data_IF_593465481701
#
_entry.id   IF_593465481701
#
_cell.length_a   1.000
_cell.length_b   1.000
_cell.length_c   1.000
_cell.angle_alpha   90.00
_cell.angle_beta   90.00
_cell.angle_gamma   90.00
#
_symmetry.space_group_name_H-M   'P 1'
#
loop_
_entity.id
_entity.type
_entity.pdbx_description
1 polymer ?
#
# COMPACT_ATOMS: atom_id res chain seq x y z
N UNK A 1 -2.18 -15.89 24.22
CA UNK A 1 -1.06 -14.89 23.23
C UNK A 1 -2.37 -13.62 23.03
N UNK A 2 -3.55 -14.01 23.24
CA UNK A 2 -4.70 -13.07 22.21
C UNK A 2 -4.73 -11.45 23.60
N UNK A 3 -4.76 -11.99 24.80
CA UNK A 3 -4.78 -11.06 25.55
C UNK A 3 -4.36 -9.57 25.66
N UNK A 4 -3.58 -9.26 25.31
CA UNK A 4 -2.90 -7.87 24.70
C UNK A 4 -3.49 -7.31 23.20
N UNK A 5 -3.67 -7.82 21.87
CA UNK A 5 -4.61 -7.81 20.91
C UNK A 5 -6.13 -7.54 21.70
N UNK A 6 -6.98 -8.21 22.38
CA UNK A 6 -7.56 -7.80 22.79
C UNK A 6 -7.71 -6.71 23.41
N UNK A 7 -7.03 -6.22 24.57
CA UNK A 7 -6.88 -5.12 25.11
C UNK A 7 -6.69 -3.74 24.43
N UNK A 8 -5.58 -3.66 23.66
CA UNK A 8 -5.73 -2.73 22.29
C UNK A 8 -7.34 -2.51 21.32
N UNK A 9 -7.79 -3.78 21.11
CA UNK A 9 -9.33 -3.60 20.72
C UNK A 9 -10.17 -3.10 21.48
N UNK A 10 -10.11 -3.12 22.99
CA UNK A 10 -10.96 -2.27 24.18
C UNK A 10 -10.83 -1.02 24.14
N UNK A 11 -9.76 -0.60 23.37
CA UNK A 11 -8.97 0.97 23.90
C UNK A 11 -10.17 1.77 23.55
N UNK A 12 -9.94 3.04 24.11
CA UNK A 12 -10.93 4.00 23.46
C UNK A 12 -10.81 4.46 22.17
N UNK A 13 -9.61 4.60 21.66
CA UNK A 13 -9.33 5.22 20.46
C UNK A 13 -9.94 3.88 19.03
N UNK A 14 -9.30 2.56 19.41
CA UNK A 14 -10.00 1.47 18.50
C UNK A 14 -11.50 1.48 18.86
N UNK A 15 -12.28 1.63 19.72
CA UNK A 15 -13.76 1.51 20.00
C UNK A 15 -14.34 2.98 19.06
N UNK A 16 -13.58 4.05 19.94
CA UNK A 16 -14.02 5.20 18.91
C UNK A 16 -13.90 5.08 17.28
N UNK A 17 -12.59 4.94 16.54
CA UNK A 17 -12.65 4.45 15.47
C UNK A 17 -13.66 3.52 14.63
N UNK A 18 -14.15 2.64 15.40
CA UNK A 18 -15.08 1.53 14.69
C UNK A 18 -16.43 1.90 15.11
N UNK A 19 -17.10 2.47 16.19
CA UNK A 19 -18.23 2.63 16.86
C UNK A 19 -18.91 4.29 16.33
N UNK A 20 -17.91 4.96 15.93
CA UNK A 20 -18.36 6.72 15.81
C UNK A 20 -18.98 6.19 14.41
N UNK A 21 -20.06 7.34 14.38
CA UNK A 21 -21.09 7.49 13.15
C UNK A 21 -20.35 8.40 12.40
N UNK A 22 -19.28 8.95 12.90
CA UNK A 22 -18.52 9.91 12.12
C UNK A 22 -17.74 9.63 10.59
N UNK A 23 -18.17 10.23 9.96
CA UNK A 23 -17.79 10.24 8.65
C UNK A 23 -16.17 10.25 8.62
N UNK A 24 -15.62 10.96 9.00
CA UNK A 24 -14.06 11.00 9.48
C UNK A 24 -13.34 9.48 10.02
N UNK A 25 -14.37 9.08 10.90
CA UNK A 25 -13.90 7.93 11.61
C UNK A 25 -13.28 6.70 10.52
N UNK A 26 -14.08 5.39 11.26
CA UNK A 26 -13.93 4.70 10.03
C UNK A 26 -13.90 4.77 8.40
N UNK A 27 -14.72 5.61 8.18
CA UNK A 27 -14.87 5.70 6.57
C UNK A 27 -14.23 6.52 6.02
N UNK A 28 -14.07 7.36 6.77
CA UNK A 28 -12.65 8.61 6.30
C UNK A 28 -11.17 7.77 6.16
N UNK A 29 -11.07 7.36 7.06
CA UNK A 29 -9.83 6.64 6.90
C UNK A 29 -9.74 5.43 5.87
N UNK A 30 -11.01 4.78 5.83
CA UNK A 30 -10.60 4.10 4.42
C UNK A 30 -10.69 4.73 3.12
N UNK A 31 -11.24 5.49 3.20
CA UNK A 31 -10.98 6.74 1.79
C UNK A 31 -9.77 7.20 1.45
N UNK A 32 -9.17 7.60 2.77
CA UNK A 32 -7.50 8.01 2.80
C UNK A 32 -6.63 6.88 2.26
N UNK A 33 -6.74 5.81 3.08
CA UNK A 33 -6.38 4.75 2.55
C UNK A 33 -6.10 4.13 1.42
N UNK A 34 -7.69 4.34 0.40
CA UNK A 34 -7.92 3.51 -1.14
C UNK A 34 -7.26 4.99 -2.38
N UNK A 35 -7.31 6.09 -1.68
CA UNK A 35 -6.59 7.41 -2.09
C UNK A 35 -5.03 7.10 -2.42
N UNK A 36 -4.01 7.21 -0.98
CA UNK A 36 -3.36 6.47 -0.73
C UNK A 36 -2.76 5.39 -1.53
N UNK A 37 -3.24 4.43 -1.76
CA UNK A 37 -2.83 3.06 -2.79
C UNK A 37 -2.71 3.58 -4.34
N UNK A 38 -4.01 4.30 -4.34
CA UNK A 38 -4.24 4.67 -5.94
C UNK A 38 -3.24 5.60 -5.84
N UNK A 39 -3.07 6.61 -5.73
CA UNK A 39 -1.75 7.72 -5.75
C UNK A 39 -0.39 6.69 -6.38
N UNK A 40 -0.14 6.01 -5.02
CA UNK A 40 1.31 5.27 -4.95
C UNK A 40 0.97 4.28 -6.59
N UNK A 41 0.14 3.06 -6.28
CA UNK A 41 -0.20 2.39 -7.37
C UNK A 41 -0.19 2.96 -8.91
N UNK A 42 -0.90 3.82 -9.10
CA UNK A 42 -1.42 4.46 -10.39
C UNK A 42 0.59 5.66 -10.63
N UNK A 43 0.79 6.03 -9.85
CA UNK A 43 2.08 6.78 -10.54
C UNK A 43 3.39 5.54 -10.44
N UNK A 44 3.00 4.53 -9.65
CA UNK A 44 4.40 3.42 -9.84
C UNK A 44 4.02 2.68 -10.79
N UNK A 45 2.83 2.17 -11.28
CA UNK A 45 2.31 1.63 -12.37
C UNK A 45 2.90 2.36 -13.84
N UNK A 46 2.24 3.79 -13.85
CA UNK A 46 2.57 4.63 -14.90
C UNK A 46 4.60 4.96 -15.34
N UNK A 47 5.16 4.64 -14.20
CA UNK A 47 6.64 4.96 -14.13
C UNK A 47 7.38 3.52 -14.58
N UNK A 48 6.47 2.43 -14.36
CA UNK A 48 6.91 1.18 -14.71
C UNK A 48 6.33 0.85 -16.45
N UNK A 49 5.73 0.99 -16.96
CA UNK A 49 4.86 1.03 -18.07
C UNK A 49 5.79 1.51 -19.10
N UNK A 50 6.18 3.33 -18.45
CA UNK A 50 6.93 4.16 -19.25
C UNK A 50 8.42 3.75 -19.47
N UNK A 51 9.10 3.24 -18.36
CA UNK A 51 10.69 2.35 -18.55
C UNK A 51 10.71 1.28 -18.76
N UNK A 52 9.60 0.72 -19.61
CA UNK A 52 9.00 -0.66 -20.41
C UNK A 52 9.47 -0.05 -21.73
N UNK A 53 8.91 1.03 -22.02
CA UNK A 53 9.14 1.51 -23.26
C UNK A 53 7.11 1.41 -24.05
N UNK A 54 5.82 1.38 -23.14
CA UNK A 54 5.16 1.71 -23.41
C UNK A 54 4.72 2.55 -24.02
N UNK A 55 4.62 3.91 -23.27
CA UNK A 55 4.04 5.17 -23.62
C UNK A 55 5.14 5.70 -23.95
N UNK A 56 5.97 5.71 -25.17
CA UNK A 56 7.13 6.56 -25.53
C UNK A 56 7.34 8.04 -25.57
N UNK A 57 6.02 8.47 -26.07
CA UNK A 57 5.20 9.37 -26.33
C UNK A 57 5.53 10.68 -25.24
N UNK A 58 5.34 10.07 -23.68
CA UNK A 58 5.80 10.80 -22.34
C UNK A 58 7.12 11.18 -22.65
N UNK A 59 7.78 12.22 -21.77
CA UNK A 59 9.25 12.54 -22.38
C UNK A 59 9.71 11.77 -20.92
N UNK A 60 10.65 11.28 -20.79
CA UNK A 60 11.36 10.44 -19.37
C UNK A 60 11.47 11.65 -17.99
N UNK A 61 12.01 12.72 -19.17
CA UNK A 61 11.84 13.69 -17.41
C UNK A 61 10.66 13.73 -16.79
N UNK A 62 9.21 13.90 -16.81
CA UNK A 62 8.13 13.56 -16.70
C UNK A 62 7.96 12.74 -15.36
N UNK A 63 8.90 11.51 -15.57
CA UNK A 63 8.78 10.20 -14.19
C UNK A 63 9.87 10.85 -13.11
N UNK A 64 10.17 12.02 -13.13
CA UNK A 64 10.60 13.08 -12.14
C UNK A 64 9.73 13.00 -10.80
N UNK A 65 8.38 13.55 -11.69
CA UNK A 65 7.17 14.70 -10.77
C UNK A 65 6.08 13.21 -10.29
N UNK A 66 6.46 11.97 -11.06
CA UNK A 66 5.31 11.00 -10.55
C UNK A 66 6.30 10.61 -9.01
N UNK A 67 7.65 10.68 -8.85
CA UNK A 67 8.43 10.06 -7.78
C UNK A 67 7.47 10.55 -6.80
N UNK A 68 7.81 11.86 -6.16
CA UNK A 68 6.91 12.45 -4.97
C UNK A 68 5.31 12.75 -5.28
N UNK A 69 4.74 12.36 -5.93
CA UNK A 69 3.35 11.62 -6.42
C UNK A 69 3.39 10.56 -5.46
N UNK A 70 4.02 8.99 -5.82
CA UNK A 70 4.44 7.74 -5.18
C UNK A 70 4.77 7.86 -3.55
N UNK A 71 5.22 8.54 -3.64
CA UNK A 71 5.87 9.39 -1.58
C UNK A 71 4.52 9.48 -1.36
N UNK A 72 3.61 10.51 -1.58
CA UNK A 72 2.42 11.02 -1.12
C UNK A 72 1.62 9.53 -1.02
N UNK A 73 1.53 8.85 -1.91
CA UNK A 73 0.45 7.84 -2.03
C UNK A 73 1.13 7.03 -1.00
N UNK A 74 2.27 6.99 -0.92
CA UNK A 74 2.72 5.49 0.07
C UNK A 74 2.86 6.18 1.80
N UNK A 75 2.97 7.06 2.19
CA UNK A 75 2.56 8.02 2.90
C UNK A 75 0.93 7.65 3.85
N UNK A 76 0.14 8.41 2.91
CA UNK A 76 -1.30 8.21 2.86
C UNK A 76 -1.75 6.79 3.07
N UNK A 77 -0.47 5.78 2.70
CA UNK A 77 -1.54 4.31 2.74
C UNK A 77 -0.64 4.02 3.92
N UNK A 78 0.24 4.03 4.25
CA UNK A 78 0.89 3.54 5.63
C UNK A 78 0.53 4.36 6.80
N UNK A 79 0.16 5.52 7.16
CA UNK A 79 -0.39 5.92 7.16
C UNK A 79 -1.75 5.55 8.57
N UNK A 80 -2.92 5.51 7.58
CA UNK A 80 -3.96 5.16 7.34
C UNK A 80 -4.45 4.01 7.37
N UNK A 81 -3.10 3.01 6.87
CA UNK A 81 -3.21 1.52 7.65
C UNK A 81 -2.81 1.15 8.60
N UNK A 82 -1.60 1.99 9.44
CA UNK A 82 -1.71 2.06 10.99
C UNK A 82 -3.06 2.23 11.63
N UNK A 83 -3.73 3.22 11.31
CA UNK A 83 -4.93 3.35 12.12
C UNK A 83 -6.00 2.10 11.68
N UNK A 84 -6.15 1.87 10.57
CA UNK A 84 -6.89 0.35 10.20
C UNK A 84 -6.48 -0.51 11.31
N UNK A 85 -5.40 -1.06 11.35
CA UNK A 85 -4.79 -1.84 12.06
C UNK A 85 -4.81 -1.89 13.66
N UNK A 86 -4.84 -0.49 14.55
CA UNK A 86 -5.58 0.37 15.81
C UNK A 86 -7.10 -0.50 15.85
N UNK A 87 -7.67 0.41 14.27
CA UNK A 87 -9.13 -0.01 14.67
C UNK A 87 -9.07 -1.89 14.85
N UNK A 88 -8.98 -2.75 14.19
CA UNK A 88 -8.70 -4.42 14.25
C UNK A 88 -7.95 -4.98 14.42
N UNK A 89 -6.53 -5.00 15.84
CA UNK A 89 -5.72 -5.80 15.74
C UNK A 89 -5.62 -6.90 15.71
N UNK A 90 -6.68 -7.82 15.94
CA UNK A 90 -6.53 -9.01 15.95
C UNK A 90 -7.12 -9.46 14.60
N UNK A 91 -7.26 -9.26 13.61
CA UNK A 91 -8.06 -9.47 12.16
C UNK A 91 -6.73 -9.12 11.54
N UNK A 92 -6.30 -8.23 11.77
CA UNK A 92 -4.99 -7.60 10.92
C UNK A 92 -3.83 -8.70 11.21
N UNK A 93 -3.20 -8.73 12.84
CA UNK A 93 -1.85 -9.06 13.00
C UNK A 93 -2.10 -10.84 12.99
N UNK A 94 -3.04 -11.23 12.75
CA UNK A 94 -3.51 -12.96 12.99
C UNK A 94 -3.65 -13.28 11.39
N UNK A 95 -3.66 -12.36 10.15
CA UNK A 95 -3.86 -13.23 9.12
C UNK A 95 -2.34 -12.79 8.47
N UNK A 96 -1.96 -14.17 7.85
CA UNK A 96 -0.71 -13.91 6.61
C UNK A 96 -0.57 -12.92 5.86
N UNK A 97 -2.14 -12.74 4.88
CA UNK A 97 -2.08 -11.79 3.85
C UNK A 97 -1.59 -10.41 4.62
N UNK A 98 -1.71 -10.17 5.94
CA UNK A 98 -1.18 -8.85 6.41
C UNK A 98 0.14 -8.70 6.28
N UNK A 99 1.36 -9.66 6.98
CA UNK A 99 2.90 -9.94 6.59
C UNK A 99 2.97 -9.49 4.94
N UNK A 100 2.14 -10.63 4.61
CA UNK A 100 2.67 -10.68 2.87
C UNK A 100 2.05 -8.76 2.36
N UNK A 101 1.60 -8.14 2.68
CA UNK A 101 0.85 -6.64 2.44
C UNK A 101 2.46 -5.82 2.93
N UNK A 102 2.82 -6.01 4.20
CA UNK A 102 3.94 -5.06 4.48
C UNK A 102 5.07 -5.39 3.85
N UNK A 103 5.36 -6.66 3.28
CA UNK A 103 6.87 -7.34 2.60
C UNK A 103 6.72 -6.18 1.68
N UNK A 104 5.65 -6.31 0.98
CA UNK A 104 5.03 -5.53 -0.91
C UNK A 104 5.29 -4.20 -0.38
N UNK A 105 4.83 -3.97 0.74
CA UNK A 105 4.93 -2.37 0.94
C UNK A 105 6.88 -1.76 1.23
N UNK A 106 7.49 -3.06 1.89
CA UNK A 106 8.74 -2.49 2.07
C UNK A 106 9.58 -2.06 0.80
N UNK A 107 9.31 -3.48 -0.20
CA UNK A 107 9.91 -3.61 -1.13
C UNK A 107 9.27 -2.52 -2.17
N UNK A 108 8.15 -1.81 -2.29
CA UNK A 108 7.67 -0.88 -2.79
C UNK A 108 8.34 0.61 -2.23
N UNK A 109 8.66 0.79 -1.24
CA UNK A 109 9.08 1.86 -0.66
C UNK A 109 10.91 1.90 -0.90
N UNK A 110 11.43 0.74 -1.18
CA UNK A 110 13.20 0.27 -1.66
C UNK A 110 13.44 1.04 -2.83
N UNK A 111 12.17 0.36 -3.69
CA UNK A 111 11.66 0.82 -5.53
C UNK A 111 11.97 2.10 -5.43
N UNK A 112 10.86 3.04 -4.73
CA UNK A 112 10.38 4.20 -5.03
C UNK A 112 11.64 5.06 -4.55
N UNK A 113 12.27 4.47 -3.74
CA UNK A 113 13.82 5.23 -3.06
C UNK A 113 14.55 5.08 -3.97
N UNK A 114 14.58 3.91 -4.72
CA UNK A 114 15.54 3.94 -5.88
C UNK A 114 15.87 4.70 -7.13
N UNK A 115 14.27 4.48 -7.22
CA UNK A 115 14.35 5.89 -8.32
C UNK A 115 14.06 6.79 -7.96
N UNK A 116 13.73 7.65 -6.50
CA UNK A 116 14.45 9.12 -6.73
C UNK A 116 15.59 9.51 -6.59
N UNK A 117 16.69 8.45 -6.31
CA UNK A 117 18.20 8.10 -6.12
C UNK A 117 18.79 8.88 -7.72
N UNK A 118 17.52 8.51 -8.45
CA UNK A 118 18.06 8.88 -10.08
C UNK A 118 17.39 8.04 -11.34
N UNK A 119 16.05 8.11 -11.00
CA UNK A 119 15.21 7.74 -12.30
C UNK A 119 15.52 7.95 -13.75
N UNK A 120 16.61 8.68 -14.05
CA UNK A 120 16.80 9.04 -15.36
C UNK A 120 17.96 7.82 -15.65
N UNK A 121 18.79 7.46 -14.77
CA UNK A 121 19.94 6.31 -14.73
C UNK A 121 19.09 4.91 -14.72
N UNK A 122 18.04 4.55 -14.18
CA UNK A 122 17.00 3.44 -14.07
C UNK A 122 16.77 3.36 -15.59
N UNK A 123 15.88 4.93 -16.06
CA UNK A 123 15.81 4.51 -17.58
C UNK A 123 16.46 4.36 -18.77
N UNK A 124 17.85 4.85 -18.61
CA UNK A 124 18.98 4.84 -19.54
C UNK A 124 19.72 3.26 -19.59
N UNK A 125 19.27 2.32 -17.83
CA UNK A 125 19.89 1.05 -18.13
C UNK A 125 18.87 0.14 -18.95
N UNK A 126 19.89 -0.89 -20.29
CA UNK A 126 18.81 -1.85 -19.96
C UNK A 126 18.35 -2.56 -19.58
N UNK A 127 18.53 -2.95 -18.29
CA UNK A 127 17.86 -3.66 -17.76
C UNK A 127 16.50 -3.88 -17.18
N UNK A 128 15.95 -4.52 -17.78
CA UNK A 128 14.14 -4.64 -17.41
C UNK A 128 13.86 -4.76 -15.66
N UNK A 129 14.82 -5.00 -14.70
CA UNK A 129 14.47 -5.28 -13.08
C UNK A 129 13.76 -4.58 -12.81
N UNK A 130 14.24 -3.20 -12.57
CA UNK A 130 13.02 -2.26 -12.11
C UNK A 130 11.95 -1.59 -12.94
N UNK A 131 11.17 -1.54 -13.87
CA UNK A 131 10.13 -1.17 -13.82
C UNK A 131 9.52 -2.66 -13.86
N UNK A 132 9.58 -3.69 -14.11
CA UNK A 132 9.22 -4.86 -14.35
C UNK A 132 8.68 -5.31 -12.45
N UNK A 133 9.87 -5.09 -11.77
CA UNK A 133 9.39 -4.80 -10.09
C UNK A 133 8.56 -3.93 -9.68
N UNK A 134 8.38 -2.51 -10.13
CA UNK A 134 7.15 -1.58 -9.95
C UNK A 134 6.02 -2.28 -10.21
N UNK A 135 5.97 -2.76 -11.68
CA UNK A 135 4.64 -3.31 -12.22
C UNK A 135 3.97 -4.53 -10.89
N UNK A 136 4.97 -5.48 -11.13
CA UNK A 136 4.55 -6.63 -9.95
C UNK A 136 4.28 -6.73 -8.42
N UNK A 137 4.90 -5.07 -8.01
CA UNK A 137 4.82 -4.84 -6.76
C UNK A 137 3.79 -4.26 -6.26
N UNK A 138 3.10 -3.33 -7.80
CA UNK A 138 1.93 -2.34 -7.78
C UNK A 138 0.76 -3.64 -7.92
N UNK A 139 0.74 -4.40 -8.58
CA UNK A 139 -0.49 -5.59 -9.00
C UNK A 139 -0.44 -6.36 -7.61
N UNK A 140 0.54 -6.68 -6.92
CA UNK A 140 0.69 -7.90 -5.19
C UNK A 140 0.29 -6.51 -4.25
N UNK A 141 0.47 -5.51 -4.23
CA UNK A 141 0.16 -4.44 -3.12
C UNK A 141 -1.37 -4.53 -3.31
N UNK A 142 -2.12 -4.36 -4.71
CA UNK A 142 -3.66 -4.37 -5.24
C UNK A 142 -4.58 -5.55 -4.71
N UNK A 143 -4.33 -6.90 -4.92
CA UNK A 143 -4.46 -7.70 -4.66
C UNK A 143 -4.59 -8.31 -3.59
N UNK A 144 -3.35 -8.15 -2.25
CA UNK A 144 -2.73 -8.55 -1.55
C UNK A 144 -4.01 -7.34 -0.36
N UNK A 145 -4.48 -6.31 -0.74
CA UNK A 145 -5.16 -5.14 -0.13
C UNK A 145 -6.64 -5.43 -0.25
N UNK A 146 -6.86 -6.38 -1.73
CA UNK A 146 -8.37 -6.73 -1.96
C UNK A 146 -8.65 -8.13 -1.20
N UNK A 147 -7.15 -8.95 -1.06
CA UNK A 147 -7.23 -10.48 -0.46
C UNK A 147 -7.90 -10.01 1.19
N UNK A 148 -7.04 -9.36 1.77
CA UNK A 148 -6.88 -9.38 3.44
C UNK A 148 -8.43 -9.20 3.91
N UNK A 149 -9.29 -8.64 3.43
CA UNK A 149 -10.65 -8.82 3.74
C UNK A 149 -11.52 -10.11 3.95
N UNK A 150 -10.88 -11.09 2.71
CA UNK A 150 -11.88 -11.74 2.52
C UNK A 150 -11.06 -13.12 3.28
N UNK A 151 -9.77 -13.34 3.39
CA UNK A 151 -9.63 -14.32 3.96
C UNK A 151 -9.60 -14.41 5.63
N UNK A 152 -9.87 -13.41 6.18
CA UNK A 152 -10.16 -13.56 7.80
C UNK A 152 -11.42 -14.08 7.83
N UNK A 153 -12.70 -14.26 6.68
CA UNK A 153 -13.96 -14.94 7.03
C UNK A 153 -13.44 -16.23 7.17
N UNK A 154 -12.38 -17.07 5.67
CA UNK A 154 -12.80 -18.26 5.68
C UNK A 154 -11.80 -18.89 6.97
N UNK A 155 -10.49 -18.14 7.69
CA UNK A 155 -10.30 -18.72 8.51
C UNK A 155 -10.71 -18.83 9.63
N UNK A 156 -11.79 -17.91 10.29
CA UNK A 156 -12.99 -18.17 11.05
C UNK A 156 -14.04 -18.70 11.14
N UNK A 157 -14.17 -19.39 9.04
CA UNK A 157 -15.82 -20.19 9.51
C UNK A 157 -14.79 -21.38 9.45
N UNK A 158 -13.71 -22.11 9.85
CA UNK A 158 -13.07 -23.33 9.91
C UNK A 158 -12.97 -23.95 11.39
N UNK A 159 -13.54 -23.26 12.29
CA UNK A 159 -14.02 -23.53 13.39
C UNK A 159 -15.14 -23.34 14.01
#
# INVERSE_FOLDING_TARGET
MVSWLEQIEASALSTWLRESDAMYAFPGILIVHTLGMALAAGSTAAMGLRLLGIARQIPLTSLRELVPVAWIGLVLNIGSGLLLVVAYPTKALTNPIFYLKLLVIVAAVAVVRHLDRGVLRVAASPRKLVPTALLVLTALAIVTGRLLPYTYRHLMAGH
#
